data_IF_135880174029
#
_entry.id   IF_135880174029
#
_cell.length_a   1.000
_cell.length_b   1.000
_cell.length_c   1.000
_cell.angle_alpha   90.00
_cell.angle_beta   90.00
_cell.angle_gamma   90.00
#
_symmetry.space_group_name_H-M   'P 1'
#
loop_
_entity.id
_entity.type
_entity.pdbx_description
1 polymer ?
#
# COMPACT_ATOMS: atom_id res chain seq x y z
N UNK A 1 3.94 -2.55 -19.27
CA UNK A 1 4.16 -1.15 -18.85
C UNK A 1 3.69 0.02 -17.56
N UNK A 2 2.49 -0.77 -17.24
CA UNK A 2 1.80 -0.06 -15.67
C UNK A 2 2.97 -0.54 -14.45
N UNK A 3 3.52 -2.02 -14.35
CA UNK A 3 4.29 -2.04 -13.07
C UNK A 3 5.77 -1.17 -13.14
N UNK A 4 6.27 -0.95 -14.52
CA UNK A 4 7.33 -0.54 -14.41
C UNK A 4 7.23 1.17 -14.00
N UNK A 5 6.12 1.22 -14.25
CA UNK A 5 5.69 2.88 -14.41
C UNK A 5 5.65 3.16 -12.46
N UNK A 6 5.02 2.28 -12.01
CA UNK A 6 4.23 1.98 -10.47
C UNK A 6 5.86 1.86 -9.69
N UNK A 7 6.79 0.76 -10.22
CA UNK A 7 7.92 0.61 -9.81
C UNK A 7 9.05 1.84 -9.56
N UNK A 8 8.84 2.67 -10.73
CA UNK A 8 9.44 3.99 -10.55
C UNK A 8 9.17 4.86 -9.86
N UNK A 9 7.92 5.13 -9.74
CA UNK A 9 7.52 6.15 -8.80
C UNK A 9 7.71 5.61 -7.19
N UNK A 10 7.50 4.45 -6.79
CA UNK A 10 8.37 4.02 -5.65
C UNK A 10 9.40 4.28 -5.49
N UNK A 11 10.63 4.21 -6.50
CA UNK A 11 12.05 4.85 -6.47
C UNK A 11 11.95 6.33 -6.14
N UNK A 12 11.01 6.69 -6.90
CA UNK A 12 10.77 8.48 -6.74
C UNK A 12 10.66 9.17 -4.69
N UNK A 13 9.33 8.31 -4.73
CA UNK A 13 8.98 8.36 -2.85
C UNK A 13 10.32 7.98 -2.38
N UNK A 14 10.81 7.11 -2.42
CA UNK A 14 12.39 6.22 -1.94
C UNK A 14 12.72 7.65 -1.61
N UNK A 15 13.27 8.32 -2.54
CA UNK A 15 14.61 9.09 -2.78
C UNK A 15 13.86 11.14 -2.31
N UNK A 16 12.45 10.62 -2.19
CA UNK A 16 11.81 12.29 -1.65
C UNK A 16 12.05 12.39 -0.07
N UNK A 17 11.89 10.96 0.42
CA UNK A 17 11.38 10.92 1.69
C UNK A 17 10.09 11.07 2.45
N UNK A 18 9.07 11.23 1.23
CA UNK A 18 7.61 11.04 1.43
C UNK A 18 6.60 10.36 2.08
N UNK A 19 5.73 10.87 2.85
CA UNK A 19 4.79 9.79 2.99
C UNK A 19 4.00 9.07 1.71
N UNK A 20 3.77 7.78 1.80
CA UNK A 20 2.86 7.09 0.94
C UNK A 20 1.46 6.65 1.39
N UNK A 21 0.06 7.06 0.56
CA UNK A 21 -0.87 6.56 0.79
C UNK A 21 -1.11 6.03 -0.37
N UNK A 22 -1.86 4.35 0.05
CA UNK A 22 -2.04 3.85 -1.47
C UNK A 22 -3.87 3.67 -1.28
N UNK A 23 -4.85 4.25 -2.22
CA UNK A 23 -5.86 4.65 -1.79
C UNK A 23 -6.83 3.43 -2.55
N UNK A 24 -7.00 1.55 -2.49
CA UNK A 24 -7.38 0.58 -2.81
C UNK A 24 -7.00 0.72 -3.72
N UNK A 25 -7.45 -0.46 -3.88
CA UNK A 25 -7.27 -1.22 -5.82
C UNK A 25 -5.97 -1.45 -6.66
N UNK A 26 -4.65 -1.88 -5.67
CA UNK A 26 -3.07 -1.74 -6.18
C UNK A 26 -3.35 -3.13 -6.61
N UNK A 27 -4.53 -3.83 -6.52
CA UNK A 27 -3.87 -5.08 -7.32
C UNK A 27 -5.18 -5.19 -7.98
N UNK A 28 -5.58 -5.81 -9.15
CA UNK A 28 -6.33 -6.66 -9.36
C UNK A 28 -7.51 -7.43 -9.00
N UNK A 29 -7.08 -8.33 -7.91
CA UNK A 29 -7.24 -9.19 -6.70
C UNK A 29 -6.62 -9.59 -5.78
N UNK A 30 -6.57 -9.31 -4.80
CA UNK A 30 -6.07 -9.75 -3.21
C UNK A 30 -6.63 -10.85 -2.59
N UNK A 31 -6.85 -12.27 -2.84
CA UNK A 31 -7.18 -13.09 -2.02
C UNK A 31 -5.72 -13.51 -0.97
N UNK A 32 -6.09 -13.35 0.16
CA UNK A 32 -4.92 -14.28 1.10
C UNK A 32 -5.66 -15.13 1.30
N UNK A 33 -5.06 -16.25 1.35
CA UNK A 33 -5.27 -17.84 1.98
C UNK A 33 -4.28 -18.00 3.10
N UNK A 34 -4.53 -18.62 4.50
CA UNK A 34 -3.36 -18.74 5.37
C UNK A 34 -2.20 -19.65 4.76
N UNK A 35 -1.92 -19.61 3.69
CA UNK A 35 -0.74 -20.67 3.26
C UNK A 35 -0.27 -19.80 1.79
N UNK A 36 -0.94 -19.26 1.35
CA UNK A 36 -0.84 -18.66 -0.02
C UNK A 36 -1.18 -16.98 -0.40
N UNK A 37 -0.08 -16.44 -1.21
CA UNK A 37 -0.25 -15.01 -1.55
C UNK A 37 -0.39 -15.47 -3.04
N UNK A 38 -1.34 -14.52 -4.34
CA UNK A 38 -1.41 -14.34 -5.33
C UNK A 38 0.29 -14.06 -6.02
N UNK A 39 0.47 -15.02 -6.90
CA UNK A 39 1.37 -14.85 -7.78
C UNK A 39 1.56 -13.71 -9.20
N UNK A 40 2.64 -13.23 -8.74
CA UNK A 40 2.70 -11.73 -9.73
C UNK A 40 2.94 -10.72 -9.53
N UNK A 41 2.83 -10.64 -8.01
CA UNK A 41 3.11 -9.09 -7.49
C UNK A 41 4.28 -9.26 -6.62
N UNK A 42 5.48 -9.93 -6.74
CA UNK A 42 6.33 -10.51 -5.90
C UNK A 42 7.16 -8.88 -6.04
N UNK A 43 7.52 -8.27 -7.60
CA UNK A 43 8.21 -7.33 -7.77
C UNK A 43 7.73 -5.65 -6.94
N UNK A 44 6.07 -5.72 -6.76
CA UNK A 44 5.54 -4.69 -6.09
C UNK A 44 5.60 -4.81 -4.43
N UNK A 45 5.98 -5.85 -4.30
CA UNK A 45 5.26 -6.60 -2.52
C UNK A 45 7.01 -6.12 -2.10
N UNK A 46 8.07 -6.91 -3.06
CA UNK A 46 9.26 -6.30 -2.59
C UNK A 46 9.75 -5.01 -2.77
N UNK A 47 9.07 -4.25 -3.31
CA UNK A 47 9.39 -2.46 -3.61
C UNK A 47 9.22 -1.89 -2.54
N UNK A 48 7.39 -1.92 -2.05
CA UNK A 48 6.64 -1.81 -0.73
C UNK A 48 7.42 -2.19 0.37
N UNK A 49 8.09 -3.43 0.44
CA UNK A 49 8.69 -3.70 1.66
C UNK A 49 10.19 -3.26 1.79
N UNK A 50 10.73 -2.57 0.96
CA UNK A 50 12.08 -2.14 0.36
C UNK A 50 11.97 -0.02 1.18
N UNK A 51 10.58 0.31 0.91
CA UNK A 51 9.85 1.32 1.30
C UNK A 51 9.95 1.61 2.72
N UNK A 52 9.00 0.47 3.28
CA UNK A 52 9.18 0.23 4.67
C UNK A 52 10.41 0.40 5.72
N UNK A 53 11.37 -0.41 4.71
CA UNK A 53 12.78 -0.70 5.50
C UNK A 53 13.59 0.79 5.55
N UNK A 54 13.27 1.60 4.78
CA UNK A 54 14.61 2.63 4.56
C UNK A 54 13.51 4.02 4.95
N UNK A 55 12.59 3.57 5.94
CA UNK A 55 11.83 4.58 7.24
C UNK A 55 10.64 5.24 6.41
N UNK A 56 10.05 4.99 5.06
CA UNK A 56 8.91 5.74 4.09
C UNK A 56 7.77 5.05 5.17
N UNK A 57 6.81 6.17 5.81
CA UNK A 57 5.39 5.86 6.27
C UNK A 57 5.03 5.29 4.99
N UNK A 58 4.29 4.41 5.27
CA UNK A 58 2.67 3.65 4.26
C UNK A 58 1.68 3.64 5.33
N UNK A 59 0.93 4.15 3.86
CA UNK A 59 -0.72 3.59 4.61
C UNK A 59 -1.12 2.86 3.33
N UNK A 60 -1.88 1.66 3.66
CA UNK A 60 -2.85 1.26 3.17
C UNK A 60 -4.75 1.27 3.20
N UNK A 61 -5.53 1.99 2.27
CA UNK A 61 -6.91 2.05 2.38
C UNK A 61 -7.20 1.26 1.36
N UNK A 62 -7.83 0.06 2.10
CA UNK A 62 -8.60 -0.89 1.16
C UNK A 62 -9.59 -0.58 0.34
N UNK A 63 -10.02 -1.25 -0.78
CA UNK A 63 -10.77 -0.84 -1.89
C UNK A 63 -11.59 -2.11 -1.96
N UNK A 64 -12.71 -1.66 -2.87
CA UNK A 64 -13.34 -3.05 -3.40
C UNK A 64 -12.91 -4.23 -3.87
N UNK A 65 -11.74 -3.98 -4.14
CA UNK A 65 -10.89 -5.44 -4.27
C UNK A 65 -10.10 -6.03 -3.26
N UNK A 66 -10.29 -5.68 -2.36
CA UNK A 66 -8.96 -6.06 -1.37
C UNK A 66 -9.89 -6.25 -0.06
N UNK A 67 -10.63 -7.06 -0.59
CA UNK A 67 -12.44 -7.92 0.60
C UNK A 67 -11.00 -8.49 1.31
N UNK A 68 -9.78 -9.37 1.18
CA UNK A 68 -9.47 -10.20 2.09
C UNK A 68 -8.03 -10.41 1.94
N UNK A 69 -8.00 -8.62 2.45
CA UNK A 69 -6.29 -7.89 3.01
C UNK A 69 -6.42 -8.64 4.36
N UNK A 70 -5.53 -9.85 4.60
CA UNK A 70 -5.60 -9.74 6.39
C UNK A 70 -4.49 -9.80 6.68
N UNK A 71 -3.80 -10.81 7.43
CA UNK A 71 -2.89 -10.04 8.35
C UNK A 71 -1.39 -9.57 7.46
N UNK A 72 -0.80 -10.37 5.96
CA UNK A 72 -0.38 -9.90 5.36
C UNK A 72 1.13 -8.79 5.47
N UNK A 73 -0.10 -7.91 4.89
CA UNK A 73 0.69 -6.61 4.76
C UNK A 73 1.35 -6.08 6.31
N UNK A 74 0.21 -5.97 7.26
CA UNK A 74 1.07 -5.43 8.83
C UNK A 74 1.78 -6.43 9.24
N UNK A 75 1.70 -7.66 8.92
CA UNK A 75 2.83 -8.36 9.71
C UNK A 75 4.29 -8.84 9.10
N UNK A 76 3.65 -8.92 7.52
CA UNK A 76 4.90 -9.30 6.78
C UNK A 76 5.55 -8.22 6.22
N UNK A 77 4.70 -7.04 5.56
CA UNK A 77 5.11 -6.01 5.28
C UNK A 77 5.58 -4.68 6.23
N UNK A 78 4.95 -4.72 7.36
CA UNK A 78 4.96 -3.46 8.16
C UNK A 78 3.89 -2.41 7.82
N UNK A 79 3.19 -2.91 6.81
CA UNK A 79 2.16 -2.04 6.13
C UNK A 79 0.89 -2.11 6.62
N UNK A 80 0.31 -0.78 7.96
CA UNK A 80 -0.86 -0.63 8.07
C UNK A 80 -2.16 -0.72 7.13
N UNK A 81 -2.77 -1.33 7.18
CA UNK A 81 -4.28 -1.48 6.22
C UNK A 81 -5.34 -0.42 7.06
N UNK A 82 -6.13 0.44 6.33
CA UNK A 82 -7.56 0.49 6.74
C UNK A 82 -8.34 0.42 6.47
N UNK A 83 -9.36 -0.29 6.68
CA UNK A 83 -10.41 -1.20 5.94
C UNK A 83 -11.44 0.33 5.31
N UNK A 84 -11.77 1.52 6.42
CA UNK A 84 -12.59 2.35 6.60
C UNK A 84 -11.84 3.90 5.84
N UNK A 85 -12.46 4.78 6.29
CA UNK A 85 -11.83 6.30 5.88
C UNK A 85 -10.55 6.33 6.76
N UNK A 86 -9.56 7.22 6.41
CA UNK A 86 -8.51 7.33 7.26
C UNK A 86 -8.44 9.13 7.23
N UNK A 87 -8.53 9.64 8.14
CA UNK A 87 -8.46 10.90 8.82
C UNK A 87 -7.05 11.42 9.20
N UNK A 88 -6.84 11.85 8.61
CA UNK A 88 -4.97 12.22 9.02
C UNK A 88 -4.23 13.75 8.91
N UNK A 89 -3.51 14.03 9.54
CA UNK A 89 -2.72 15.68 9.17
C UNK A 89 -1.78 15.52 8.95
N UNK A 90 -1.74 16.16 7.74
CA UNK A 90 -0.36 16.46 6.94
C UNK A 90 0.42 17.92 7.11
N UNK A 91 1.42 18.39 8.28
CA UNK A 91 1.80 19.63 8.06
C UNK A 91 0.75 20.72 8.58
N UNK A 92 -0.03 20.40 9.52
CA UNK A 92 -1.40 21.16 9.59
C UNK A 92 -2.59 21.28 9.06
N UNK A 93 -2.63 20.34 7.92
CA UNK A 93 -3.95 20.47 7.08
C UNK A 93 -4.13 19.01 7.28
N UNK A 94 -6.05 19.11 7.41
CA UNK A 94 -6.49 17.97 7.42
C UNK A 94 -6.62 17.14 5.92
N UNK A 95 -6.85 16.31 6.05
CA UNK A 95 -6.83 15.05 4.86
C UNK A 95 -7.97 13.82 5.11
N UNK A 96 -8.90 14.27 4.50
CA UNK A 96 -10.11 13.30 4.69
C UNK A 96 -9.89 11.98 3.14
N UNK A 97 -9.46 10.57 3.85
CA UNK A 97 -8.63 9.93 2.52
C UNK A 97 -9.37 8.59 2.22
N UNK A 98 -10.32 8.28 1.41
CA UNK A 98 -11.22 7.04 1.36
C UNK A 98 -10.86 7.01 -0.33
N UNK A 99 -11.26 5.46 -0.23
CA UNK A 99 -11.13 5.46 -2.02
C UNK A 99 -12.89 5.44 -2.43
N UNK A 100 -13.92 5.39 -2.22
CA UNK A 100 -14.65 6.82 -2.74
C UNK A 100 -15.44 5.75 -4.10
N UNK A 101 -15.63 4.98 -3.43
CA UNK A 101 -16.99 3.56 -4.03
C UNK A 101 -17.67 3.41 -3.20
#
# INVERSE_FOLDING_TARGET
MKEKKLLSFFDHVAKSGAKLFIVGDLFDFWFEYRTVIPRGYTRILSALSNLNEVGIELHYIAGNHDFWMGDYFPKELGIPIHFDNLDYTINGKHFFIEHGD
#
